data_IF_898494361320
#
_entry.id   IF_898494361320
#
_cell.length_a   1.000
_cell.length_b   1.000
_cell.length_c   1.000
_cell.angle_alpha   90.00
_cell.angle_beta   90.00
_cell.angle_gamma   90.00
#
_symmetry.space_group_name_H-M   'P 1'
#
loop_
_entity.id
_entity.type
_entity.pdbx_description
1 polymer ?
#
# COMPACT_ATOMS: atom_id res chain seq x y z
N UNK A 1 1.95 -13.07 2.86
CA UNK A 1 2.05 -13.11 4.78
C UNK A 1 0.69 -12.44 5.42
N UNK A 2 -0.14 -12.88 6.04
CA UNK A 2 -1.25 -12.47 6.37
C UNK A 2 -1.80 -11.52 6.32
N UNK A 3 -2.37 -10.49 6.18
CA UNK A 3 -2.98 -9.25 6.29
C UNK A 3 -4.00 -9.26 7.74
N UNK A 4 -4.19 -8.36 8.65
CA UNK A 4 -4.84 -7.91 9.31
C UNK A 4 -6.50 -7.66 9.05
N UNK A 5 -7.43 -8.38 9.20
CA UNK A 5 -8.61 -8.48 9.01
C UNK A 5 -9.27 -6.84 9.76
N UNK A 6 -9.46 -5.88 9.54
CA UNK A 6 -10.63 -4.79 9.50
C UNK A 6 -11.50 -4.51 9.40
N UNK A 7 -11.83 -4.77 8.21
CA UNK A 7 -13.24 -4.71 7.94
C UNK A 7 -14.72 -5.35 8.56
N UNK A 8 -15.50 -5.24 9.15
CA UNK A 8 -16.28 -5.39 9.43
C UNK A 8 -17.12 -7.00 9.12
N UNK A 9 -16.93 -7.18 7.56
CA UNK A 9 -16.79 -8.22 6.76
C UNK A 9 -15.70 -9.69 6.86
N UNK A 10 -15.08 -9.31 7.73
CA UNK A 10 -13.89 -10.38 8.11
C UNK A 10 -12.75 -10.20 7.18
N UNK A 11 -12.48 -9.25 6.18
CA UNK A 11 -11.55 -9.29 4.71
C UNK A 11 -11.15 -7.71 5.21
N UNK A 12 -10.01 -7.43 3.94
CA UNK A 12 -9.52 -6.05 4.11
C UNK A 12 -10.04 -5.56 2.60
N UNK A 13 -9.84 -4.39 2.40
CA UNK A 13 -9.84 -3.96 0.74
C UNK A 13 -8.40 -3.11 0.67
N UNK A 14 -7.03 -3.89 0.28
CA UNK A 14 -5.41 -3.48 0.53
C UNK A 14 -5.39 -2.55 -0.66
N UNK A 15 -4.84 -2.12 -0.65
CA UNK A 15 -3.34 -1.31 -1.24
C UNK A 15 -2.23 -0.80 -0.93
N UNK A 16 -0.84 -0.42 -1.75
CA UNK A 16 0.07 -0.36 -1.13
C UNK A 16 0.17 1.56 -1.69
N UNK A 17 0.97 1.75 -0.75
CA UNK A 17 1.82 2.82 -1.49
C UNK A 17 3.09 3.07 -1.65
N UNK A 18 3.70 3.42 -2.39
CA UNK A 18 4.84 3.65 -2.55
C UNK A 18 5.63 5.19 -2.29
N UNK A 19 6.41 5.46 -1.65
CA UNK A 19 7.41 6.94 -1.17
C UNK A 19 8.56 6.78 -1.46
N UNK A 20 9.00 7.89 -2.60
CA UNK A 20 10.56 7.51 -2.88
C UNK A 20 10.99 9.09 -3.17
N UNK A 21 12.00 9.55 -2.63
CA UNK A 21 12.61 10.69 -2.92
C UNK A 21 11.11 12.08 -3.29
N UNK A 22 10.25 12.02 -2.24
CA UNK A 22 9.05 12.95 -2.17
C UNK A 22 7.41 12.67 -2.93
N UNK A 23 8.47 11.40 -4.00
CA UNK A 23 7.13 11.35 -4.78
C UNK A 23 6.60 10.03 -4.38
N UNK A 24 4.96 10.17 -4.54
CA UNK A 24 3.83 9.10 -4.10
C UNK A 24 3.11 8.50 -5.41
N UNK A 25 3.59 6.97 -4.69
CA UNK A 25 2.32 6.37 -5.86
C UNK A 25 2.12 5.16 -5.01
N UNK A 26 0.69 4.93 -5.64
CA UNK A 26 -0.69 3.84 -5.01
C UNK A 26 -0.88 2.90 -6.01
N UNK A 27 -0.97 1.66 -5.44
CA UNK A 27 -1.39 0.80 -6.25
C UNK A 27 -3.34 1.11 -6.51
N UNK A 28 -4.18 0.13 -7.47
CA UNK A 28 -5.05 -0.23 -7.23
C UNK A 28 -5.43 -0.72 -5.45
N UNK A 29 -6.56 -0.21 -5.59
CA UNK A 29 -7.21 -1.17 -3.64
C UNK A 29 -7.85 -2.73 -4.46
N UNK A 30 -7.23 -3.65 -4.11
CA UNK A 30 -8.21 -5.17 -3.81
C UNK A 30 -9.16 -5.25 -2.86
N UNK A 31 -10.28 -5.60 -3.46
CA UNK A 31 -11.26 -5.44 -2.78
C UNK A 31 -11.53 -6.77 -1.66
N UNK A 32 -11.61 -6.63 -0.62
CA UNK A 32 -12.34 -7.95 -0.20
C UNK A 32 -11.35 -9.43 0.31
N UNK A 33 -9.96 -8.93 0.12
CA UNK A 33 -8.69 -9.73 0.16
C UNK A 33 -7.75 -9.47 1.23
N UNK A 34 -7.63 -10.62 2.25
CA UNK A 34 -6.37 -10.49 2.89
C UNK A 34 -5.12 -11.18 1.91
N UNK A 35 -5.46 -11.75 0.56
CA UNK A 35 -3.77 -12.08 0.55
C UNK A 35 -3.87 -11.48 -1.18
N UNK A 36 -4.18 -9.57 -1.38
CA UNK A 36 -4.07 -9.32 -2.27
C UNK A 36 -3.25 -9.73 -3.56
N UNK A 37 -3.37 -10.13 -4.79
CA UNK A 37 -2.34 -9.78 -5.97
C UNK A 37 -2.92 -8.47 -6.93
N UNK A 38 -1.78 -7.68 -6.63
CA UNK A 38 -2.16 -6.41 -7.50
C UNK A 38 -1.06 -6.31 -8.83
N UNK A 39 -0.13 -7.42 -9.03
CA UNK A 39 0.81 -7.89 -10.39
C UNK A 39 0.86 -5.95 -11.36
N UNK A 40 0.75 -5.02 -10.35
CA UNK A 40 1.50 -3.48 -10.60
C UNK A 40 2.93 -3.31 -10.65
N UNK A 41 3.31 -2.56 -11.73
CA UNK A 41 4.93 -1.75 -11.98
C UNK A 41 4.67 -0.45 -11.21
N UNK A 42 5.51 -0.34 -10.76
CA UNK A 42 5.96 1.28 -10.37
C UNK A 42 7.63 1.47 -10.70
N UNK A 43 7.53 2.72 -11.21
CA UNK A 43 8.96 3.47 -12.09
C UNK A 43 9.40 4.81 -11.16
N UNK A 44 10.67 4.40 -10.55
CA UNK A 44 10.56 5.95 -10.38
C UNK A 44 12.19 6.67 -10.93
N UNK A 45 12.05 7.40 -10.88
CA UNK A 45 13.53 8.12 -11.21
C UNK A 45 14.98 7.96 -10.28
N UNK A 46 15.76 7.92 -10.04
CA UNK A 46 16.91 7.58 -9.39
C UNK A 46 17.58 9.04 -9.25
N UNK A 47 17.45 9.66 -7.95
CA UNK A 47 17.87 10.79 -7.74
C UNK A 47 19.30 10.93 -6.98
N UNK A 48 19.97 11.74 -7.52
CA UNK A 48 21.39 11.76 -7.07
C UNK A 48 21.61 12.51 -5.76
N UNK A 49 22.47 12.66 -4.60
CA UNK A 49 22.68 11.63 -3.83
C UNK A 49 21.46 10.29 -3.82
N UNK A 50 22.00 8.97 -4.23
CA UNK A 50 21.14 8.31 -4.13
C UNK A 50 20.64 7.19 -2.48
N UNK A 51 20.49 8.75 -1.38
CA UNK A 51 20.89 8.26 -0.32
C UNK A 51 18.86 8.07 0.07
N UNK A 52 17.89 8.18 -0.50
CA UNK A 52 16.43 7.84 -0.14
C UNK A 52 16.24 6.72 -0.27
N UNK A 53 15.65 6.06 0.60
CA UNK A 53 15.29 4.65 0.76
C UNK A 53 13.75 4.29 -0.10
N UNK A 54 13.21 3.50 -0.82
CA UNK A 54 12.33 3.14 -1.24
C UNK A 54 11.27 2.82 0.12
N UNK A 55 10.21 3.83 0.57
CA UNK A 55 9.60 3.39 1.76
C UNK A 55 7.86 2.45 1.05
N UNK A 56 7.54 1.52 1.51
CA UNK A 56 6.66 0.94 1.13
C UNK A 56 5.65 0.39 2.36
N UNK A 57 4.52 1.48 1.93
CA UNK A 57 3.34 0.94 2.87
C UNK A 57 2.17 0.14 2.08
N UNK A 58 1.55 -0.85 2.94
CA UNK A 58 0.29 -1.35 3.13
C UNK A 58 -1.04 -0.69 3.78
N UNK A 59 -1.97 -0.11 2.96
CA UNK A 59 -3.36 0.05 3.81
C UNK A 59 -4.39 -0.46 3.69
N UNK A 60 -5.33 -0.35 4.46
CA UNK A 60 -7.02 -0.56 4.34
C UNK A 60 -7.62 0.27 3.35
N UNK A 61 -7.93 0.69 2.65
CA UNK A 61 -9.23 1.41 1.83
C UNK A 61 -10.63 1.48 3.09
N UNK A 62 -10.68 2.24 3.38
CA UNK A 62 -12.39 2.18 3.94
C UNK A 62 -12.72 3.33 3.45
N UNK A 63 -14.31 2.53 3.05
CA UNK A 63 -15.38 3.56 2.13
C UNK A 63 -15.82 4.75 3.01
N UNK A 64 -15.73 4.76 4.76
CA UNK A 64 -16.45 5.54 5.39
C UNK A 64 -15.07 6.22 6.48
N UNK A 65 -14.20 6.57 6.33
CA UNK A 65 -13.39 7.13 7.94
C UNK A 65 -12.24 7.59 6.44
N UNK A 66 -11.39 6.74 8.09
CA UNK A 66 -10.03 7.18 7.28
C UNK A 66 -9.76 5.53 7.20
N UNK A 67 -8.55 5.33 6.23
CA UNK A 67 -7.65 4.23 5.81
C UNK A 67 -6.64 3.86 6.73
N UNK A 68 -6.77 2.45 7.39
CA UNK A 68 -6.38 1.80 8.25
C UNK A 68 -4.87 1.41 7.77
N UNK A 69 -3.98 1.85 8.22
CA UNK A 69 -2.56 1.50 8.53
C UNK A 69 -2.21 -0.30 8.71
N UNK A 70 -1.88 -1.19 7.61
CA UNK A 70 -1.53 -2.96 7.80
C UNK A 70 -0.05 -3.05 7.87
N UNK A 71 1.01 -2.07 7.67
CA UNK A 71 2.22 -2.08 7.82
C UNK A 71 3.05 -1.20 6.50
N UNK A 72 4.51 -1.34 6.91
CA UNK A 72 5.76 -0.74 6.17
C UNK A 72 6.41 -1.50 5.53
N UNK A 73 7.48 -1.72 5.06
CA UNK A 73 8.64 -1.78 5.01
C UNK A 73 10.36 -0.96 3.94
#
# INVERSE_FOLDING_TARGET
RDLARKDRNGASDPFVRLRYNGKTQESTVVKKSCYPRWNETFEFELAEPAGEKLCVEVWDWDLVGKNDFLGKV
#
